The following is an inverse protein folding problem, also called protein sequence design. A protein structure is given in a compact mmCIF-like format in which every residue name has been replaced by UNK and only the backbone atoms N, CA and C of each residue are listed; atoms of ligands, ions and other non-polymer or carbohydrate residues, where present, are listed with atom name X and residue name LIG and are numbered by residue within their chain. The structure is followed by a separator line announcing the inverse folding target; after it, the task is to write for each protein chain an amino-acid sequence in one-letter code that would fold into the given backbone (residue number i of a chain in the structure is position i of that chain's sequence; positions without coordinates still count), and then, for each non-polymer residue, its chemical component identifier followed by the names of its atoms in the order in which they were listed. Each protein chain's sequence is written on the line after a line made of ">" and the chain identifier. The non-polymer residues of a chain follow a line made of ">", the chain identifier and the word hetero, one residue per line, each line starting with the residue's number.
data_IF_350328367258
#
_entry.id   IF_350328367258
#
_cell.length_a   1.000
_cell.length_b   1.000
_cell.length_c   1.000
_cell.angle_alpha   90.00
_cell.angle_beta   90.00
_cell.angle_gamma   90.00
#
_symmetry.space_group_name_H-M   'P 1'
#
loop_
_entity.id
_entity.type
_entity.pdbx_description
1 polymer ?
#
# COMPACT_ATOMS: atom_id res chain seq x y z
N UNK A 1 8.98 26.74 -4.23
CA UNK A 1 9.78 25.43 -4.42
C UNK A 1 10.34 25.33 -5.62
N UNK A 2 11.54 24.59 -5.58
CA UNK A 2 11.75 24.34 -6.90
C UNK A 2 11.62 22.60 -7.06
N UNK A 3 11.48 22.08 -8.56
CA UNK A 3 10.94 20.92 -8.66
C UNK A 3 12.01 19.96 -8.03
N UNK A 4 13.05 19.76 -7.97
CA UNK A 4 14.09 19.27 -6.98
C UNK A 4 13.69 18.67 -6.08
N UNK A 5 13.09 19.67 -4.71
CA UNK A 5 12.82 19.67 -3.90
C UNK A 5 11.01 18.83 -3.43
N UNK A 6 10.90 18.72 -4.79
CA UNK A 6 9.27 18.14 -4.55
C UNK A 6 9.45 16.71 -4.86
N UNK A 7 10.38 16.40 -5.89
CA UNK A 7 11.17 15.13 -5.96
C UNK A 7 11.78 14.24 -5.04
N UNK A 8 12.47 15.12 -4.21
CA UNK A 8 12.93 14.86 -2.92
C UNK A 8 12.34 14.02 -1.85
N UNK A 9 11.05 15.52 -1.72
CA UNK A 9 9.83 15.19 -0.73
C UNK A 9 9.18 13.65 -1.31
N UNK A 10 8.64 13.34 -2.36
CA UNK A 10 7.88 12.70 -2.87
C UNK A 10 8.42 11.23 -2.58
N UNK A 11 9.81 10.71 -3.28
CA UNK A 11 11.13 10.13 -2.98
C UNK A 11 11.00 9.51 -1.02
N UNK A 12 11.21 10.58 -0.63
CA UNK A 12 11.34 10.05 0.84
C UNK A 12 9.72 9.89 1.25
N UNK A 13 8.75 10.19 0.75
CA UNK A 13 7.56 10.11 1.41
C UNK A 13 7.14 8.39 0.75
N UNK A 14 7.72 8.27 -0.59
CA UNK A 14 7.48 6.73 -0.87
C UNK A 14 8.41 5.59 -0.06
N UNK A 15 9.88 5.87 0.28
CA UNK A 15 10.48 4.87 1.26
C UNK A 15 9.94 4.66 2.78
N UNK A 16 9.45 5.78 3.33
CA UNK A 16 8.70 6.07 4.28
C UNK A 16 7.58 5.06 4.39
N UNK A 17 6.51 5.86 3.51
CA UNK A 17 4.73 4.39 2.60
C UNK A 17 5.73 2.92 2.95
N UNK A 18 6.84 2.58 2.42
CA UNK A 18 7.07 1.39 1.83
C UNK A 18 7.75 0.84 3.33
N UNK A 19 8.36 1.56 3.89
CA UNK A 19 8.55 1.26 5.34
C UNK A 19 7.24 0.48 6.54
N UNK A 20 6.73 1.52 6.28
CA UNK A 20 5.66 1.47 6.91
C UNK A 20 4.67 0.58 6.66
N UNK A 21 4.36 -0.18 5.34
CA UNK A 21 3.91 -1.31 4.47
C UNK A 21 4.71 -2.47 5.17
N UNK A 22 5.88 -2.71 5.06
CA UNK A 22 6.87 -3.94 5.26
C UNK A 22 6.57 -3.88 6.47
N UNK A 23 6.54 -3.19 8.27
CA UNK A 23 6.15 -3.19 9.16
C UNK A 23 5.18 -3.46 9.99
N UNK A 24 4.27 -2.71 8.90
CA UNK A 24 2.64 -3.42 9.14
C UNK A 24 2.29 -4.71 8.78
N UNK A 25 3.12 -5.84 7.55
CA UNK A 25 3.11 -6.96 7.26
C UNK A 25 3.69 -7.37 8.15
N UNK A 26 5.10 -7.20 9.49
CA UNK A 26 4.87 -7.92 10.37
C UNK A 26 4.55 -8.31 11.70
N UNK A 27 4.04 -7.22 11.74
CA UNK A 27 3.28 -6.84 12.94
C UNK A 27 1.88 -7.32 12.51
N UNK A 28 0.98 -7.76 11.76
CA UNK A 28 -0.54 -8.41 11.42
C UNK A 28 -0.29 -9.33 11.21
N UNK A 29 1.29 -10.07 10.36
CA UNK A 29 1.60 -11.54 11.05
C UNK A 29 1.89 -12.12 12.39
N UNK A 30 2.68 -11.06 12.84
CA UNK A 30 2.31 -11.65 14.43
C UNK A 30 1.05 -11.58 15.15
N UNK A 31 0.34 -10.89 15.15
CA UNK A 31 -1.04 -10.65 15.22
C UNK A 31 -2.00 -12.19 15.00
N UNK A 32 -1.74 -12.41 13.77
CA UNK A 32 -2.76 -13.47 13.04
C UNK A 32 -2.24 -15.02 13.56
N UNK A 33 -0.84 -15.03 13.76
CA UNK A 33 -0.22 -16.06 14.20
C UNK A 33 -1.06 -16.53 15.70
N UNK A 34 -0.99 -15.13 16.39
CA UNK A 34 -1.69 -15.46 17.82
C UNK A 34 -3.37 -15.47 17.90
N UNK A 35 -3.80 -15.47 16.99
CA UNK A 35 -4.96 -15.02 16.54
C UNK A 35 -5.87 -16.33 17.07
N UNK A 36 -7.03 -16.89 17.60
CA UNK A 36 -7.91 -18.16 18.01
C UNK A 36 -8.22 -18.73 16.58
N UNK A 37 -7.70 -19.90 16.32
CA UNK A 37 -8.09 -20.65 15.21
C UNK A 37 -9.11 -20.83 14.60
N UNK A 38 -10.16 -21.01 15.65
CA UNK A 38 -11.60 -20.76 15.17
C UNK A 38 -11.82 -19.16 14.36
N UNK A 39 -11.82 -18.29 15.03
CA UNK A 39 -11.71 -17.15 14.58
C UNK A 39 -11.52 -17.01 12.70
N UNK A 40 -9.99 -17.29 13.14
CA UNK A 40 -8.90 -17.27 11.94
C UNK A 40 -9.64 -18.03 11.03
N UNK A 41 -10.44 -19.66 11.14
CA UNK A 41 -10.48 -20.48 10.16
C UNK A 41 -12.01 -19.45 9.54
N UNK A 42 -12.79 -18.98 10.36
CA UNK A 42 -14.15 -18.03 9.94
C UNK A 42 -13.62 -16.88 9.34
N UNK A 43 -12.93 -16.28 9.02
CA UNK A 43 -12.36 -15.29 8.06
C UNK A 43 -11.62 -15.88 6.66
N UNK A 44 -10.85 -16.86 7.33
CA UNK A 44 -10.45 -17.99 5.66
C UNK A 44 -11.70 -17.91 5.30
N UNK A 45 -12.47 -18.90 5.73
CA UNK A 45 -13.58 -19.32 5.30
C UNK A 45 -14.73 -17.80 3.80
N UNK A 46 -14.82 -16.90 5.25
CA UNK A 46 -15.34 -15.65 4.57
C UNK A 46 -14.69 -14.94 3.61
N UNK A 47 -13.99 -14.92 3.55
CA UNK A 47 -12.70 -14.11 2.18
C UNK A 47 -12.47 -15.34 0.91
N UNK A 48 -12.97 -16.88 1.03
CA UNK A 48 -12.45 -17.46 0.07
C UNK A 48 -11.10 -17.65 0.21
N UNK A 49 -10.37 -18.07 1.43
CA UNK A 49 -8.72 -17.88 1.09
C UNK A 49 -8.44 -16.67 0.25
N UNK A 50 -8.55 -16.15 -0.32
CA UNK A 50 -8.02 -14.49 -0.39
C UNK A 50 -7.81 -13.34 -0.04
N UNK A 51 -6.58 -12.66 0.02
CA UNK A 51 -6.39 -11.64 0.43
C UNK A 51 -7.28 -10.13 0.13
N UNK A 52 -6.92 -9.32 0.51
CA UNK A 52 -8.00 -8.03 -0.32
C UNK A 52 -7.08 -7.34 -1.63
N UNK A 53 -6.06 -7.61 -1.31
CA UNK A 53 -4.94 -7.32 -2.76
C UNK A 53 -5.24 -8.32 -3.74
N UNK A 54 -5.33 -9.31 -3.39
CA UNK A 54 -5.94 -10.32 -4.50
C UNK A 54 -6.94 -10.14 -5.43
N UNK A 55 -7.89 -9.93 -4.41
CA UNK A 55 -9.38 -9.77 -4.57
C UNK A 55 -9.25 -8.46 -5.67
N UNK A 56 -8.21 -7.33 -5.67
CA UNK A 56 -8.13 -6.14 -6.31
C UNK A 56 -7.64 -6.65 -7.73
N UNK A 57 -6.47 -7.13 -7.69
CA UNK A 57 -5.95 -8.19 -8.87
C UNK A 57 -6.80 -8.59 -9.99
N UNK A 58 -7.66 -9.34 -8.95
CA UNK A 58 -8.92 -10.29 -10.12
C UNK A 58 -10.09 -9.21 -10.62
N UNK A 59 -10.02 -7.60 -9.80
CA UNK A 59 -10.98 -7.27 -10.14
C UNK A 59 -10.28 -6.33 -11.39
N UNK A 60 -9.10 -5.74 -11.36
CA UNK A 60 -8.40 -4.95 -12.31
C UNK A 60 -8.42 -5.73 -13.75
N UNK A 61 -8.53 -7.23 -13.48
CA UNK A 61 -7.72 -8.16 -14.82
C UNK A 61 -9.10 -8.10 -15.40
N UNK A 62 -10.02 -8.27 -14.57
CA UNK A 62 -11.75 -8.71 -14.92
C UNK A 62 -11.82 -7.13 -15.90
N UNK A 63 -11.35 -6.15 -15.12
CA UNK A 63 -11.62 -4.90 -16.49
C UNK A 63 -11.54 -4.85 -17.72
N UNK A 64 -10.30 -6.13 -17.71
CA UNK A 64 -9.58 -6.04 -19.31
C UNK A 64 -10.45 -7.34 -19.64
N UNK A 65 -10.86 -7.86 -19.65
CA UNK A 65 -11.44 -9.31 -19.65
C UNK A 65 -10.20 -10.28 -19.46
N UNK A 66 -9.81 -10.52 -18.17
CA UNK A 66 -8.68 -11.51 -18.02
C UNK A 66 -8.58 -12.15 -16.87
N UNK A 67 -8.77 -13.31 -16.81
CA UNK A 67 -8.66 -14.24 -15.25
C UNK A 67 -7.30 -14.04 -14.74
N UNK A 68 -7.46 -14.51 -13.56
CA UNK A 68 -5.57 -15.01 -12.99
C UNK A 68 -5.66 -15.84 -12.60
N UNK A 69 -4.33 -16.49 -13.15
CA UNK A 69 -3.66 -17.57 -12.35
C UNK A 69 -4.04 -17.25 -10.89
N UNK A 70 -3.71 -18.41 -9.87
CA UNK A 70 -3.15 -17.85 -8.13
C UNK A 70 -2.18 -17.28 -8.44
N UNK A 71 -0.85 -17.42 -8.92
CA UNK A 71 0.44 -17.17 -8.95
C UNK A 71 0.31 -15.96 -9.26
N UNK A 72 -0.37 -15.49 -10.51
CA UNK A 72 -0.88 -14.16 -11.25
C UNK A 72 -1.18 -13.14 -9.77
N UNK A 73 -2.16 -13.70 -9.63
CA UNK A 73 -3.25 -12.52 -8.22
C UNK A 73 -2.09 -12.31 -7.39
N UNK A 74 -1.42 -13.61 -6.97
CA UNK A 74 -0.47 -13.58 -5.93
C UNK A 74 0.70 -12.26 -6.12
N UNK A 75 1.04 -12.42 -7.07
CA UNK A 75 2.36 -12.08 -7.72
C UNK A 75 1.53 -9.68 -7.61
N UNK A 76 0.68 -10.16 -8.54
CA UNK A 76 -0.21 -8.74 -8.97
C UNK A 76 -0.23 -7.95 -7.89
N UNK A 77 -1.17 -8.74 -6.94
CA UNK A 77 -1.57 -8.27 -5.31
C UNK A 77 -0.82 -7.99 -4.50
N UNK A 78 0.38 -8.44 -4.35
CA UNK A 78 1.58 -7.99 -3.62
C UNK A 78 2.37 -6.75 -3.98
N UNK A 79 1.95 -6.91 -5.66
CA UNK A 79 2.58 -5.70 -6.25
C UNK A 79 1.63 -4.13 -6.04
N UNK A 80 0.12 -4.47 -5.89
CA UNK A 80 -0.81 -3.04 -5.40
C UNK A 80 -0.44 -3.04 -4.54
N UNK A 81 -0.39 -4.05 -3.37
CA UNK A 81 -0.12 -3.59 -1.84
C UNK A 81 1.14 -2.76 -1.58
N UNK A 82 2.13 -2.78 -2.26
CA UNK A 82 3.42 -2.42 -2.13
C UNK A 82 3.34 -0.62 -3.13
N UNK A 83 2.76 -0.87 -3.85
CA UNK A 83 2.15 0.55 -4.50
C UNK A 83 1.34 1.21 -3.83
N UNK A 84 0.73 0.54 -2.92
CA UNK A 84 -0.62 1.51 -2.65
C UNK A 84 0.50 2.30 -1.03
N UNK A 85 1.21 1.26 -0.08
CA UNK A 85 1.96 1.95 0.36
C UNK A 85 2.93 3.07 0.33
N UNK A 86 3.89 2.94 -0.82
CA UNK A 86 4.87 3.66 -1.31
C UNK A 86 4.03 4.74 -2.29
N UNK A 87 2.93 4.35 -3.00
CA UNK A 87 2.70 5.25 -3.54
C UNK A 87 1.68 6.80 -2.73
N UNK A 88 0.50 5.93 -1.53
CA UNK A 88 0.38 6.68 -0.54
C UNK A 88 1.44 7.81 -0.02
N UNK A 89 2.50 7.12 0.38
CA UNK A 89 4.06 7.97 0.82
C UNK A 89 4.35 8.87 0.07
N UNK A 90 4.58 8.39 -1.13
CA UNK A 90 4.68 9.54 -2.06
C UNK A 90 3.52 10.82 -2.49
N UNK A 91 2.44 10.58 -2.26
CA UNK A 91 1.24 11.38 -2.79
C UNK A 91 1.81 12.40 -1.11
N UNK A 92 2.01 12.10 0.29
CA UNK A 92 2.15 12.50 1.54
C UNK A 92 2.82 13.59 1.19
N UNK A 93 4.34 12.90 0.71
CA UNK A 93 5.58 13.90 0.72
C UNK A 93 5.71 15.04 0.20
N UNK A 94 5.24 14.80 -1.40
CA UNK A 94 4.63 16.13 -2.51
C UNK A 94 3.55 16.88 -1.60
N UNK A 95 2.52 16.47 -0.90
CA UNK A 95 1.84 17.35 -0.09
C UNK A 95 2.30 18.12 1.06
N UNK A 96 2.68 17.59 1.77
CA UNK A 96 3.96 18.04 3.12
C UNK A 96 4.82 18.92 2.40
N UNK A 97 5.60 18.94 1.00
CA UNK A 97 6.46 19.44 0.63
C UNK A 97 6.11 20.85 0.15
N UNK A 98 4.69 20.82 -0.31
CA UNK A 98 4.23 22.34 -1.04
C UNK A 98 3.44 22.82 0.03
N UNK A 99 3.13 22.70 1.36
CA UNK A 99 2.34 23.03 2.24
C UNK A 99 3.86 24.05 2.94
N UNK A 100 4.93 23.02 3.24
CA UNK A 100 5.96 23.68 4.08
C UNK A 100 6.65 25.10 3.15
N UNK A 101 6.52 24.67 1.47
CA UNK A 101 7.36 25.57 0.53
C UNK A 101 6.08 26.93 0.62
N UNK A 102 4.96 26.46 0.65
CA UNK A 102 4.14 27.88 1.13
C UNK A 102 4.32 28.92 2.32
N UNK A 103 4.64 27.58 3.38
CA UNK A 103 4.39 28.68 5.08
C UNK A 103 5.61 29.14 4.46
N UNK A 104 6.88 28.44 3.48
CA UNK A 104 8.15 29.39 3.87
C UNK A 104 7.90 30.51 2.59
N UNK A 105 6.97 30.64 2.30
CA UNK A 105 6.96 31.74 0.81
C UNK A 105 5.78 32.85 1.39
N UNK A 106 5.05 32.41 2.51
CA UNK A 106 4.04 33.17 3.06
C UNK A 106 4.65 34.26 3.99
N UNK A 107 5.73 33.86 4.15
CA UNK A 107 6.60 34.50 5.86
C UNK A 107 6.49 35.82 6.06
N UNK A 108 5.64 36.19 6.89
CA UNK A 108 5.42 37.17 8.17
C UNK A 108 6.56 36.68 9.09
#
# INVERSE_FOLDING_TARGET
>A
MGDGDLLASMATGALAGAAATWVMGQVTSYLYEREDKQARQMEDDARGGKTAYGVAAEKAAGVVGRELSEDERKRIGSAIHWALGAGAGAVYGAARGRLAGADAAGGL
#
